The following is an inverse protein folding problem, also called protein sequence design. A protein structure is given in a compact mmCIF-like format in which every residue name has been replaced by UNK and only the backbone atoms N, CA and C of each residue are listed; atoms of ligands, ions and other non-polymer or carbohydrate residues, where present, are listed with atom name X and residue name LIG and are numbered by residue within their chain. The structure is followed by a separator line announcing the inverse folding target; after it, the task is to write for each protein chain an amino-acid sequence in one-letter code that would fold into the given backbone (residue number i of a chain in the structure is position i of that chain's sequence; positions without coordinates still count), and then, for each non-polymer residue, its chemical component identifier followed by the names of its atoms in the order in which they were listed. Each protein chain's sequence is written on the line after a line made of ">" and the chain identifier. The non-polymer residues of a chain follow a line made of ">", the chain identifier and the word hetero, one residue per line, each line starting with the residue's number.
data_IF_027910053477
#
_entry.id   IF_027910053477
#
_cell.length_a   1.000
_cell.length_b   1.000
_cell.length_c   1.000
_cell.angle_alpha   90.00
_cell.angle_beta   90.00
_cell.angle_gamma   90.00
#
_symmetry.space_group_name_H-M   'P 1'
#
loop_
_entity.id
_entity.type
_entity.pdbx_description
1 polymer ?
#
# COMPACT_ATOMS: atom_id res chain seq x y z
N UNK A 1 -72.52 -33.88 8.60
CA UNK A 1 -72.75 -34.52 8.10
C UNK A 1 -73.33 -35.37 6.47
N UNK A 2 -73.01 -35.15 5.77
CA UNK A 2 -73.87 -35.22 4.50
C UNK A 2 -73.15 -36.96 3.62
N UNK A 3 -74.08 -37.72 3.35
CA UNK A 3 -73.90 -38.85 2.99
C UNK A 3 -73.05 -38.90 1.42
N UNK A 4 -72.22 -39.84 1.25
CA UNK A 4 -71.87 -40.14 0.10
C UNK A 4 -73.18 -41.12 -0.58
N UNK A 5 -73.30 -40.86 -1.93
CA UNK A 5 -74.03 -41.83 -2.50
C UNK A 5 -72.35 -42.77 -3.60
N UNK A 6 -73.28 -44.43 -3.41
CA UNK A 6 -72.53 -44.78 -4.28
C UNK A 6 -72.77 -45.43 -5.40
N UNK A 7 -72.36 -45.04 -6.95
CA UNK A 7 -72.89 -45.54 -7.83
C UNK A 7 -71.60 -45.87 -8.71
N UNK A 8 -71.67 -46.76 -9.71
CA UNK A 8 -71.20 -47.28 -11.00
C UNK A 8 -69.53 -46.66 -11.66
N UNK A 9 -68.84 -47.36 -11.49
CA UNK A 9 -67.99 -48.12 -11.84
C UNK A 9 -67.45 -47.88 -13.76
N UNK A 10 -66.72 -46.60 -13.60
CA UNK A 10 -67.17 -46.22 -15.28
C UNK A 10 -65.25 -46.06 -14.96
N UNK A 11 -64.42 -46.85 -15.45
CA UNK A 11 -63.31 -46.97 -16.33
C UNK A 11 -62.12 -46.29 -16.22
N UNK A 12 -61.62 -47.20 -15.43
CA UNK A 12 -59.77 -47.41 -15.58
C UNK A 12 -59.49 -46.74 -16.22
N UNK A 13 -58.54 -45.26 -15.65
CA UNK A 13 -57.40 -44.28 -15.64
C UNK A 13 -57.14 -43.31 -14.93
N UNK A 14 -56.86 -43.38 -13.95
CA UNK A 14 -57.20 -42.26 -13.26
C UNK A 14 -56.31 -42.15 -11.36
N UNK A 15 -55.84 -43.66 -11.05
CA UNK A 15 -55.09 -43.78 -9.77
C UNK A 15 -53.76 -43.94 -10.27
N UNK A 16 -53.08 -42.90 -10.46
CA UNK A 16 -51.60 -42.89 -10.15
C UNK A 16 -51.11 -41.61 -9.91
N UNK A 17 -51.99 -40.95 -8.99
CA UNK A 17 -51.57 -39.58 -8.68
C UNK A 17 -51.36 -39.60 -6.82
N UNK A 18 -51.36 -40.52 -5.97
CA UNK A 18 -51.52 -40.37 -4.78
C UNK A 18 -50.49 -41.61 -4.16
N UNK A 19 -49.04 -41.62 -4.57
CA UNK A 19 -47.86 -42.35 -3.93
C UNK A 19 -46.42 -41.31 -4.79
N UNK A 20 -46.32 -39.81 -4.16
CA UNK A 20 -44.96 -39.93 -4.01
C UNK A 20 -44.94 -38.32 -3.70
N UNK A 21 -44.75 -37.65 -2.18
CA UNK A 21 -43.61 -36.88 -2.00
C UNK A 21 -44.02 -35.55 -2.15
N UNK A 22 -44.22 -34.67 -1.24
CA UNK A 22 -44.27 -33.42 -0.69
C UNK A 22 -43.75 -32.40 -1.78
N UNK A 23 -44.91 -31.50 -2.14
CA UNK A 23 -45.29 -30.58 -2.65
C UNK A 23 -45.26 -29.33 -1.55
N UNK A 24 -44.71 -27.81 -2.19
CA UNK A 24 -43.42 -27.12 -2.36
C UNK A 24 -42.97 -27.14 -0.91
N UNK A 25 -41.36 -27.32 -1.17
CA UNK A 25 -40.96 -26.22 -0.18
C UNK A 25 -40.40 -25.72 -1.13
N UNK A 26 -41.59 -24.08 -1.00
CA UNK A 26 -41.10 -23.09 -1.46
C UNK A 26 -38.90 -22.40 -0.57
N UNK A 27 -38.75 -22.95 -1.58
CA UNK A 27 -37.10 -21.96 -1.06
C UNK A 27 -37.48 -20.48 -1.31
N UNK A 28 -38.28 -20.20 -0.36
CA UNK A 28 -38.48 -18.43 0.13
C UNK A 28 -36.92 -18.07 0.49
N UNK A 29 -36.10 -18.76 0.87
CA UNK A 29 -35.30 -18.32 1.10
C UNK A 29 -33.69 -17.52 0.74
N UNK A 30 -33.56 -18.30 -0.87
CA UNK A 30 -32.17 -17.61 -1.52
C UNK A 30 -32.50 -16.65 -2.28
N UNK A 31 -33.46 -15.46 -2.46
CA UNK A 31 -33.87 -14.34 -3.15
C UNK A 31 -33.17 -13.43 -1.86
N UNK A 32 -33.21 -13.60 -0.86
CA UNK A 32 -32.78 -12.61 0.05
C UNK A 32 -30.91 -12.69 0.74
N UNK A 33 -30.25 -13.77 0.05
CA UNK A 33 -28.94 -14.39 0.23
C UNK A 33 -28.16 -13.27 -1.03
N UNK A 34 -28.85 -13.24 -2.43
CA UNK A 34 -28.01 -12.77 -3.56
C UNK A 34 -27.05 -11.64 -3.39
N UNK A 35 -28.10 -10.58 -2.51
CA UNK A 35 -27.87 -9.29 -2.36
C UNK A 35 -26.53 -9.28 -1.13
N UNK A 36 -27.09 -9.74 -0.12
CA UNK A 36 -25.93 -9.41 0.67
C UNK A 36 -25.11 -10.38 0.43
N UNK A 37 -24.92 -11.93 -0.36
CA UNK A 37 -23.46 -12.74 -1.00
C UNK A 37 -22.71 -11.49 -1.64
N UNK A 38 -23.32 -11.10 -2.89
CA UNK A 38 -23.03 -9.42 -4.02
C UNK A 38 -22.11 -8.40 -3.26
N UNK A 39 -23.02 -8.59 -1.82
CA UNK A 39 -22.45 -7.38 -1.13
C UNK A 39 -21.10 -7.83 -0.33
N UNK A 40 -21.15 -8.88 0.30
CA UNK A 40 -20.01 -9.47 1.03
C UNK A 40 -18.68 -9.32 0.17
N UNK A 41 -19.27 -10.21 -0.56
CA UNK A 41 -18.02 -10.98 -1.40
C UNK A 41 -17.40 -9.02 -2.22
N UNK A 42 -18.09 -8.20 -2.70
CA UNK A 42 -18.00 -6.41 -3.25
C UNK A 42 -16.79 -6.19 -2.08
N UNK A 43 -17.53 -6.35 -0.76
CA UNK A 43 -16.52 -5.69 0.66
C UNK A 43 -15.29 -6.53 0.72
N UNK A 44 -15.41 -7.62 0.56
CA UNK A 44 -13.77 -8.26 0.88
C UNK A 44 -13.20 -8.17 -0.57
N UNK A 45 -13.37 -7.64 -1.85
CA UNK A 45 -12.24 -7.52 -2.30
C UNK A 45 -12.19 -5.94 -2.42
N UNK A 46 -13.13 -4.89 -2.04
CA UNK A 46 -13.17 -3.56 -2.13
C UNK A 46 -11.91 -3.31 -1.06
N UNK A 47 -12.24 -3.70 0.69
CA UNK A 47 -11.27 -3.13 1.34
C UNK A 47 -9.81 -3.63 1.10
N UNK A 48 -9.48 -4.53 0.82
CA UNK A 48 -8.26 -5.16 0.58
C UNK A 48 -7.39 -3.97 -0.75
N UNK A 49 -8.01 -3.64 -1.67
CA UNK A 49 -8.17 -3.20 -3.38
C UNK A 49 -7.74 -1.88 -2.55
N UNK A 50 -8.55 -1.42 -1.93
CA UNK A 50 -8.64 0.32 -1.11
C UNK A 50 -7.27 0.08 0.17
N UNK A 51 -6.77 -0.57 0.45
CA UNK A 51 -5.59 -0.96 1.40
C UNK A 51 -4.67 -0.74 0.40
N UNK A 52 -4.62 -1.92 -0.81
CA UNK A 52 -3.31 -2.24 -1.53
C UNK A 52 -3.10 -0.24 -2.04
N UNK A 53 -4.18 0.06 -2.52
CA UNK A 53 -4.09 1.21 -3.38
C UNK A 53 -3.39 2.06 -2.21
N UNK A 54 -4.02 2.57 -0.86
CA UNK A 54 -3.32 3.55 -0.07
C UNK A 54 -2.15 3.00 -0.18
N UNK A 55 -1.97 2.03 0.94
CA UNK A 55 -0.13 1.66 0.97
C UNK A 55 0.74 1.78 -0.37
N UNK A 56 0.83 1.19 -1.65
CA UNK A 56 1.44 1.78 -2.90
C UNK A 56 1.22 3.10 -3.05
N UNK A 57 0.42 3.88 -2.83
CA UNK A 57 0.38 5.28 -3.05
C UNK A 57 1.50 5.86 -2.12
N UNK A 58 1.64 5.78 -0.56
CA UNK A 58 2.45 6.03 0.29
C UNK A 58 3.67 5.28 -0.44
N UNK A 59 4.12 4.33 -0.49
CA UNK A 59 5.38 4.24 -0.80
C UNK A 59 6.11 4.66 -2.38
N UNK A 60 5.23 4.73 -3.47
CA UNK A 60 5.51 5.98 -4.48
C UNK A 60 5.92 6.89 -4.19
N UNK A 61 5.28 7.39 -3.03
CA UNK A 61 5.37 8.99 -2.46
C UNK A 61 6.77 9.12 -1.69
N UNK A 62 6.91 8.27 -1.08
CA UNK A 62 8.08 8.10 -0.22
C UNK A 62 9.07 7.99 -0.92
N UNK A 63 9.22 7.37 -2.24
CA UNK A 63 10.22 6.72 -3.15
C UNK A 63 10.68 7.85 -3.68
N UNK A 64 9.88 8.77 -4.18
CA UNK A 64 10.38 10.16 -5.04
C UNK A 64 10.67 11.10 -4.14
N UNK A 65 9.87 10.81 -2.53
CA UNK A 65 11.07 12.04 -1.25
C UNK A 65 12.03 11.58 -1.62
N UNK A 66 12.67 10.44 -1.60
CA UNK A 66 14.14 10.25 -1.09
C UNK A 66 14.76 10.27 -2.42
N UNK A 67 14.13 9.96 -3.64
CA UNK A 67 15.23 10.94 -5.38
C UNK A 67 15.61 12.01 -4.88
N UNK A 68 14.39 12.91 -4.58
CA UNK A 68 14.33 14.47 -4.29
C UNK A 68 15.46 14.83 -3.34
N UNK A 69 15.67 14.15 -2.41
CA UNK A 69 16.35 14.26 -0.97
C UNK A 69 17.55 13.89 -1.22
N UNK A 70 18.05 12.95 -1.61
CA UNK A 70 19.11 12.53 -2.21
C UNK A 70 19.85 13.21 -3.57
N UNK A 71 18.99 14.06 -4.54
CA UNK A 71 19.64 14.80 -5.70
C UNK A 71 19.99 16.30 -4.58
N UNK A 72 19.02 16.98 -4.24
CA UNK A 72 19.32 17.86 -3.57
C UNK A 72 20.44 17.92 -2.46
N UNK A 73 20.37 16.82 -2.10
CA UNK A 73 21.63 16.78 -0.15
C UNK A 73 23.16 16.87 -1.54
N UNK A 74 23.05 15.62 -2.04
CA UNK A 74 24.46 15.55 -3.01
C UNK A 74 24.86 17.23 -3.50
N UNK A 75 23.70 18.11 -4.31
CA UNK A 75 24.28 19.53 -5.11
C UNK A 75 24.61 20.38 -4.29
N UNK A 76 23.66 20.25 -2.94
CA UNK A 76 24.10 21.33 -1.68
C UNK A 76 25.21 21.08 -1.13
N UNK A 77 26.11 19.27 -1.37
CA UNK A 77 27.15 18.96 -0.52
C UNK A 77 28.21 19.92 -0.91
N UNK A 78 27.91 19.68 -2.62
CA UNK A 78 29.24 19.92 -3.40
C UNK A 78 29.30 21.23 -3.73
N UNK A 79 28.42 21.76 -3.16
CA UNK A 79 28.18 23.46 -3.46
C UNK A 79 28.94 24.51 -1.68
N UNK A 80 29.26 23.86 -0.67
CA UNK A 80 29.57 23.90 0.07
C UNK A 80 31.49 23.81 0.18
N UNK A 81 32.01 25.08 0.63
CA UNK A 81 33.42 25.07 0.97
C UNK A 81 34.29 24.42 1.63
N UNK A 82 33.55 23.62 3.22
CA UNK A 82 33.73 22.83 3.93
C UNK A 82 33.49 21.56 4.21
N UNK A 83 33.65 20.56 4.74
CA UNK A 83 33.32 19.35 4.57
C UNK A 83 31.81 19.73 5.83
N UNK A 84 32.34 20.13 7.25
CA UNK A 84 31.47 20.41 8.19
C UNK A 84 30.39 21.17 7.67
N UNK A 85 30.15 21.91 7.23
CA UNK A 85 29.21 22.68 6.80
C UNK A 85 28.38 22.38 5.42
N UNK A 86 28.88 21.60 4.41
CA UNK A 86 28.75 20.67 3.36
C UNK A 86 27.53 19.89 3.88
N UNK A 87 28.45 18.49 5.23
CA UNK A 87 26.86 17.46 5.68
C UNK A 87 26.30 18.07 6.23
N UNK A 88 25.81 19.74 7.06
CA UNK A 88 25.13 19.63 7.68
C UNK A 88 23.79 20.63 6.60
N UNK A 89 24.56 21.35 5.35
CA UNK A 89 23.59 21.88 4.59
C UNK A 89 22.87 21.13 3.67
N UNK A 90 24.09 19.83 3.47
CA UNK A 90 23.35 18.43 2.76
C UNK A 90 21.58 17.89 3.49
N UNK A 91 21.87 17.73 5.14
CA UNK A 91 20.86 17.33 5.84
C UNK A 91 20.00 17.94 5.76
N UNK A 92 20.13 19.27 6.03
CA UNK A 92 18.97 20.29 5.95
C UNK A 92 18.00 20.32 5.07
N UNK A 93 18.78 20.13 3.47
CA UNK A 93 18.30 20.20 2.32
C UNK A 93 17.20 18.66 2.12
N UNK A 94 18.14 17.60 2.51
CA UNK A 94 17.56 16.13 2.64
C UNK A 94 16.12 16.21 3.59
N UNK A 95 16.27 16.98 4.28
CA UNK A 95 14.76 16.87 5.36
C UNK A 95 14.02 18.18 4.53
N UNK A 96 14.27 19.40 4.07
CA UNK A 96 13.66 19.85 3.47
C UNK A 96 12.37 19.12 2.39
N UNK A 97 13.29 18.57 1.46
CA UNK A 97 12.60 17.76 0.27
C UNK A 97 11.71 16.45 1.17
N UNK A 98 12.28 16.16 2.15
CA UNK A 98 11.67 15.14 2.73
C UNK A 98 10.43 15.84 3.17
N UNK A 99 10.58 16.54 3.80
CA UNK A 99 9.40 17.38 3.84
C UNK A 99 8.02 17.90 3.42
N UNK A 100 8.51 18.25 2.54
CA UNK A 100 7.87 18.31 0.97
C UNK A 100 6.42 17.34 1.00
N UNK A 101 6.76 15.77 0.76
CA UNK A 101 6.14 14.32 1.14
C UNK A 101 5.39 14.52 2.39
N UNK A 102 5.66 14.87 3.26
CA UNK A 102 5.22 15.00 5.12
C UNK A 102 5.71 14.06 5.66
N UNK A 103 7.36 13.88 5.25
CA UNK A 103 8.46 12.66 6.53
C UNK A 103 8.86 13.39 6.93
N UNK A 104 8.92 13.25 8.31
CA UNK A 104 10.00 13.90 9.24
C UNK A 104 11.35 13.38 8.99
N UNK A 105 12.47 13.99 9.84
CA UNK A 105 13.66 13.47 9.83
C UNK A 105 13.81 12.19 10.50
N UNK A 106 13.44 12.23 12.01
CA UNK A 106 13.26 10.78 12.41
C UNK A 106 13.35 9.42 11.91
N UNK A 107 12.23 9.76 10.45
CA UNK A 107 11.64 8.83 9.74
C UNK A 107 12.85 8.47 8.96
N UNK A 108 14.13 9.18 8.77
CA UNK A 108 15.12 9.05 7.34
C UNK A 108 16.82 9.28 7.94
N UNK A 109 17.26 8.13 7.21
CA UNK A 109 18.97 8.53 7.59
C UNK A 109 19.32 9.00 6.21
N UNK A 110 20.40 10.07 6.03
CA UNK A 110 20.82 10.39 5.28
C UNK A 110 22.84 9.92 5.63
N UNK A 111 23.09 9.21 4.37
CA UNK A 111 24.75 8.73 4.27
C UNK A 111 25.42 9.42 3.29
N UNK A 112 26.31 9.69 3.22
CA UNK A 112 27.21 10.34 2.57
C UNK A 112 28.61 9.70 2.22
N UNK A 113 28.88 9.33 0.85
CA UNK A 113 30.23 8.63 0.49
C UNK A 113 30.89 9.53 -0.18
N UNK A 114 32.10 9.27 -0.77
CA UNK A 114 33.00 10.12 -1.64
C UNK A 114 34.11 9.18 -2.09
N UNK A 115 34.51 8.90 -3.29
CA UNK A 115 35.39 8.45 -3.88
C UNK A 115 36.05 9.29 -5.14
N UNK A 116 37.60 9.66 -4.86
CA UNK A 116 38.20 9.03 -3.43
C UNK A 116 38.17 10.03 -2.13
N UNK A 117 38.42 9.31 -0.92
CA UNK A 117 37.99 9.61 0.10
C UNK A 117 37.98 11.26 0.10
N UNK A 118 39.07 12.02 -0.17
CA UNK A 118 38.84 13.27 -0.24
C UNK A 118 37.57 14.41 -0.75
N UNK A 119 36.33 14.19 -0.18
CA UNK A 119 34.87 14.74 -0.49
C UNK A 119 35.67 16.08 -0.63
N UNK A 120 36.27 16.95 -0.71
CA UNK A 120 36.60 18.51 -1.05
C UNK A 120 37.61 18.85 -2.51
N UNK A 121 38.16 17.51 -2.58
CA UNK A 121 38.91 17.51 -3.52
C UNK A 121 37.98 18.07 -4.75
N UNK A 122 38.58 18.51 -5.38
CA UNK A 122 38.27 19.07 -7.69
C UNK A 122 37.99 17.18 -8.01
N UNK A 123 37.01 17.31 -8.61
CA UNK A 123 36.69 15.89 -9.37
C UNK A 123 36.30 14.70 -8.42
N UNK A 124 36.46 15.13 -6.86
CA UNK A 124 35.72 13.59 -6.24
C UNK A 124 34.44 13.67 -6.51
N UNK A 125 33.97 12.43 -6.67
CA UNK A 125 32.42 12.12 -6.71
C UNK A 125 31.73 12.15 -5.16
N UNK A 126 30.83 12.65 -5.13
CA UNK A 126 30.49 12.72 -3.97
C UNK A 126 28.85 11.71 -3.61
N UNK A 127 28.70 10.95 -3.28
CA UNK A 127 27.71 10.02 -3.41
C UNK A 127 27.01 9.99 -1.88
N UNK A 128 25.22 11.12 -1.95
CA UNK A 128 24.58 10.83 -0.78
C UNK A 128 23.56 9.54 -1.12
N UNK A 129 23.28 9.28 -0.12
CA UNK A 129 22.11 7.87 0.23
C UNK A 129 21.39 8.51 1.28
N UNK A 130 19.92 8.25 0.91
CA UNK A 130 18.81 8.76 1.78
C UNK A 130 17.69 7.69 1.91
N UNK A 131 17.42 7.10 2.88
CA UNK A 131 16.91 6.23 3.44
C UNK A 131 15.63 6.48 4.35
N UNK A 132 14.19 5.79 4.14
CA UNK A 132 12.99 6.23 4.60
C UNK A 132 12.38 5.15 4.82
N UNK A 133 11.85 5.42 6.52
CA UNK A 133 10.79 4.25 6.70
C UNK A 133 9.64 4.77 6.71
N UNK A 134 8.63 4.23 5.97
CA UNK A 134 7.07 4.15 5.43
C UNK A 134 6.45 3.83 6.45
N UNK A 135 5.48 4.48 7.34
CA UNK A 135 4.36 3.87 8.41
C UNK A 135 3.14 3.15 7.06
N UNK A 136 3.11 2.03 7.85
CA UNK A 136 1.88 1.17 6.76
C UNK A 136 0.20 1.92 7.60
N UNK A 137 -0.21 2.01 6.80
CA UNK A 137 -1.76 2.69 7.19
C UNK A 137 -2.42 1.52 8.13
N UNK A 138 -3.33 2.02 9.27
CA UNK A 138 -3.69 1.30 9.86
C UNK A 138 -3.38 0.07 10.54
N UNK A 139 -1.83 -0.11 10.82
CA UNK A 139 -2.07 -1.00 12.00
C UNK A 139 -1.65 -0.43 13.29
N UNK A 140 -2.02 -0.53 14.20
CA UNK A 140 -1.99 0.00 15.64
C UNK A 140 -0.77 -0.27 16.71
N UNK A 141 0.20 -1.12 16.07
CA UNK A 141 1.49 -1.73 16.75
C UNK A 141 2.71 -1.12 15.85
N UNK A 142 2.61 0.28 15.04
CA UNK A 142 3.57 1.24 14.10
C UNK A 142 4.98 0.82 15.14
N UNK A 143 5.36 1.35 16.38
CA UNK A 143 6.52 1.83 16.70
C UNK A 143 7.11 0.38 17.72
N UNK A 144 6.41 -0.36 18.08
CA UNK A 144 6.76 -1.74 19.02
C UNK A 144 7.84 -3.04 17.83
N UNK A 145 6.99 -3.16 16.59
CA UNK A 145 7.54 -4.03 15.86
C UNK A 145 8.54 -3.47 14.69
N UNK A 146 9.31 -2.43 14.75
CA UNK A 146 10.23 -2.23 13.35
C UNK A 146 10.09 -3.22 12.21
N UNK A 147 9.45 -3.88 11.75
CA UNK A 147 9.12 -4.53 10.31
C UNK A 147 9.95 -3.64 9.11
N UNK A 148 11.16 -4.08 9.13
CA UNK A 148 11.75 -3.40 7.96
C UNK A 148 11.60 -3.57 6.34
N UNK A 149 10.00 -4.12 6.40
CA UNK A 149 9.46 -4.51 5.38
C UNK A 149 9.25 -3.12 4.29
N UNK A 150 9.26 -1.83 4.81
CA UNK A 150 8.96 -0.80 4.44
C UNK A 150 9.94 0.33 4.25
N UNK A 151 11.05 0.05 4.07
CA UNK A 151 12.08 1.42 3.53
C UNK A 151 12.38 1.19 2.33
N UNK A 152 12.27 2.55 1.89
CA UNK A 152 12.79 2.79 0.49
C UNK A 152 14.07 3.63 0.65
N UNK A 153 15.00 3.79 -0.31
CA UNK A 153 15.96 4.70 -0.41
C UNK A 153 16.12 4.67 -1.92
N UNK A 154 17.70 5.66 -1.90
CA UNK A 154 17.53 6.26 -3.07
C UNK A 154 18.94 6.67 -3.18
N UNK A 155 19.59 6.52 -3.70
CA UNK A 155 21.35 7.49 -3.99
C UNK A 155 21.69 8.54 -5.08
N UNK A 156 22.26 9.68 -5.02
CA UNK A 156 22.59 10.81 -6.43
C UNK A 156 24.13 10.84 -5.62
N UNK A 157 24.97 11.13 -6.92
CA UNK A 157 25.71 11.66 -6.86
C UNK A 157 26.20 12.84 -7.73
N UNK A 158 27.26 13.25 -7.46
CA UNK A 158 27.47 15.12 -7.70
C UNK A 158 29.34 14.77 -8.23
N UNK A 159 29.59 15.16 -8.73
CA UNK A 159 30.88 15.79 -8.78
C UNK A 159 31.46 17.32 -8.23
N UNK A 160 32.63 16.65 -7.68
CA UNK A 160 33.14 18.55 -6.98
C UNK A 160 33.80 19.45 -8.15
N UNK A 161 33.28 20.57 -8.27
CA UNK A 161 33.87 21.18 -9.79
C UNK A 161 35.21 21.77 -9.13
N UNK A 162 36.09 21.92 -10.01
CA UNK A 162 37.28 22.28 -10.45
C UNK A 162 37.42 23.76 -10.47
N UNK A 163 36.50 24.63 -10.49
CA UNK A 163 36.26 26.34 -10.51
C UNK A 163 35.02 26.34 -9.71
N UNK A 164 35.27 26.57 -7.99
CA UNK A 164 34.54 26.94 -7.42
C UNK A 164 35.02 28.95 -7.48
#
# INVERSE_FOLDING_TARGET
>A
MRPCSPDAMHRVRGRFRDALCLGPKQDRSEQGSAVVEFTFLALLLMVPLVYFIITVGQIQGGSFAVVGAADQAAKVYVAQPDASTAQAAAEQAAALALADFGHGTEQAQVAISCSPDDCQAPGTAVTTTVSLSIPLPFIPFGDGLRLSATEVEASATQLVGRFR
#
